data_IF_215212369981
#
_entry.id   IF_215212369981
#
_cell.length_a   1.000
_cell.length_b   1.000
_cell.length_c   1.000
_cell.angle_alpha   90.00
_cell.angle_beta   90.00
_cell.angle_gamma   90.00
#
_symmetry.space_group_name_H-M   'P 1'
#
loop_
_entity.id
_entity.type
_entity.pdbx_description
1 polymer ?
#
# COMPACT_ATOMS: atom_id res chain seq x y z
N UNK A 1 1.31 11.49 0.71
CA UNK A 1 1.99 10.53 0.97
C UNK A 1 2.99 10.53 0.39
N UNK A 2 4.61 10.81 0.51
CA UNK A 2 5.79 10.68 -0.41
C UNK A 2 5.98 9.29 -0.89
N UNK A 3 6.09 9.56 -1.94
CA UNK A 3 6.00 8.04 -2.76
C UNK A 3 6.75 7.22 -2.06
N UNK A 4 6.08 6.02 -2.01
CA UNK A 4 6.39 5.01 -1.12
C UNK A 4 7.67 4.00 -1.60
N UNK A 5 8.72 3.77 -1.07
CA UNK A 5 9.98 2.93 -1.44
C UNK A 5 9.76 1.67 -2.16
N UNK A 6 7.99 1.30 -2.05
CA UNK A 6 7.76 -0.17 -2.34
C UNK A 6 6.94 0.25 -3.45
N UNK A 7 6.63 -0.89 -3.98
CA UNK A 7 5.96 -1.05 -5.10
C UNK A 7 4.89 -1.46 -4.83
N UNK A 8 3.17 -1.06 -5.65
CA UNK A 8 1.85 -1.64 -5.34
C UNK A 8 2.11 -2.97 -4.80
N UNK A 9 2.88 -4.11 -5.54
CA UNK A 9 3.17 -5.25 -5.88
C UNK A 9 3.22 -5.71 -4.36
N UNK A 10 4.58 -5.21 -3.76
CA UNK A 10 5.00 -5.15 -2.57
C UNK A 10 4.26 -5.07 -1.66
N UNK A 11 3.69 -3.80 -1.33
CA UNK A 11 2.50 -3.57 -0.42
C UNK A 11 1.87 -4.37 0.08
N UNK A 12 0.85 -5.02 -1.38
CA UNK A 12 0.02 -5.63 -1.21
C UNK A 12 0.71 -7.44 -0.88
N UNK A 13 1.91 -7.93 -1.06
CA UNK A 13 2.53 -8.87 0.00
C UNK A 13 2.82 -8.65 1.41
N UNK A 14 3.13 -7.37 1.73
CA UNK A 14 3.49 -7.02 3.26
C UNK A 14 2.16 -6.92 3.98
N UNK A 15 0.84 -6.72 2.69
CA UNK A 15 -0.39 -6.39 3.61
C UNK A 15 -1.09 -7.96 4.12
N UNK A 16 -0.98 -9.21 2.77
CA UNK A 16 -1.27 -10.12 2.44
C UNK A 16 0.01 -11.02 3.84
N UNK A 17 0.95 -11.09 4.02
CA UNK A 17 1.38 -11.68 5.10
C UNK A 17 1.24 -11.34 6.75
N UNK A 18 0.73 -10.28 6.53
CA UNK A 18 -0.14 -9.57 7.89
C UNK A 18 -1.27 -10.05 8.24
N UNK A 19 -2.21 -9.94 7.03
CA UNK A 19 -3.51 -10.75 7.05
C UNK A 19 -3.72 -12.54 7.17
N UNK A 20 -2.14 -13.03 7.00
CA UNK A 20 -2.79 -14.65 7.14
C UNK A 20 -2.10 -14.70 8.47
N UNK A 21 -1.87 -13.97 9.67
CA UNK A 21 -1.88 -14.42 11.10
C UNK A 21 -1.03 -14.98 11.30
N UNK A 22 -0.21 -15.32 10.68
CA UNK A 22 1.51 -15.92 10.98
C UNK A 22 2.41 -15.29 11.71
N UNK A 23 2.41 -14.09 11.27
CA UNK A 23 2.84 -13.13 12.29
C UNK A 23 2.44 -11.59 12.40
N UNK A 24 2.77 -11.79 13.27
CA UNK A 24 1.71 -10.17 14.24
C UNK A 24 2.30 -9.12 13.30
N UNK A 25 1.22 -8.27 13.28
CA UNK A 25 1.25 -7.02 12.00
C UNK A 25 2.76 -6.02 12.87
N UNK A 26 3.20 -6.29 14.11
CA UNK A 26 4.49 -5.73 14.71
C UNK A 26 5.59 -6.67 13.80
N UNK A 27 5.92 -7.74 13.68
CA UNK A 27 6.88 -7.99 13.19
C UNK A 27 6.95 -7.94 11.98
N UNK A 28 5.63 -7.79 11.03
CA UNK A 28 5.84 -7.92 9.91
C UNK A 28 6.27 -6.23 9.57
N UNK A 29 6.21 -5.48 10.13
CA UNK A 29 6.45 -4.22 9.82
C UNK A 29 8.18 -3.96 10.41
N UNK A 30 8.25 -4.31 11.46
CA UNK A 30 10.05 -4.57 11.41
C UNK A 30 10.75 -5.50 10.69
N UNK A 31 9.85 -6.53 10.08
CA UNK A 31 10.85 -7.31 8.78
C UNK A 31 11.24 -6.39 7.95
N UNK A 32 9.68 -5.78 7.13
CA UNK A 32 9.90 -4.72 5.76
C UNK A 32 10.88 -3.47 6.60
N UNK A 33 11.10 -3.42 7.53
CA UNK A 33 11.23 -1.48 8.43
C UNK A 33 10.53 -0.63 7.98
N UNK A 34 8.92 -1.11 8.04
CA UNK A 34 8.19 0.06 7.89
C UNK A 34 7.56 0.31 9.80
N UNK A 35 6.86 1.76 9.61
CA UNK A 35 5.84 1.71 10.69
C UNK A 35 4.73 1.14 10.63
N UNK A 36 4.00 0.66 11.73
CA UNK A 36 2.42 0.02 12.12
C UNK A 36 1.60 1.05 11.33
N UNK A 37 1.55 2.42 11.47
CA UNK A 37 0.93 3.55 10.36
C UNK A 37 1.17 3.31 9.26
N UNK A 38 1.95 3.21 8.74
CA UNK A 38 2.33 3.12 7.10
C UNK A 38 1.40 1.39 6.65
N UNK A 39 1.69 0.57 7.82
CA UNK A 39 0.49 -0.79 7.53
C UNK A 39 -0.55 -0.44 7.14
N UNK A 40 -1.02 0.14 8.31
CA UNK A 40 -2.90 0.14 8.49
C UNK A 40 -3.43 1.64 7.60
N UNK A 41 -2.08 2.52 6.73
CA UNK A 41 -2.95 3.00 5.83
C UNK A 41 -2.94 2.47 4.49
N UNK A 42 -1.93 1.89 4.18
CA UNK A 42 -1.77 0.64 3.14
C UNK A 42 -2.92 0.01 2.93
N UNK A 43 -2.96 -0.50 4.40
CA UNK A 43 -4.59 -1.39 4.00
C UNK A 43 -5.53 -0.68 4.41
N UNK A 44 -5.85 0.66 4.50
CA UNK A 44 -6.87 1.60 4.14
C UNK A 44 -7.27 1.36 2.58
N UNK A 45 -6.23 1.57 1.97
CA UNK A 45 -6.13 1.77 0.66
C UNK A 45 -6.01 0.38 -0.37
N UNK A 46 -5.47 0.24 0.11
CA UNK A 46 -5.20 -1.16 -0.94
C UNK A 46 -5.84 -3.41 -0.24
N UNK A 47 -6.59 -2.85 1.07
CA UNK A 47 -7.53 -4.11 1.57
C UNK A 47 -8.75 -4.36 0.28
N UNK A 48 -8.62 -5.92 0.12
CA UNK A 48 -9.65 -5.98 -0.66
C UNK A 48 -9.58 -5.89 -2.31
N UNK A 49 -8.71 -5.28 -2.52
CA UNK A 49 -8.00 -5.07 -4.20
C UNK A 49 -6.92 -6.31 -4.56
N UNK A 50 -6.97 -6.54 -5.91
CA UNK A 50 -6.15 -7.52 -6.60
C UNK A 50 -5.23 -6.65 -6.44
N UNK A 51 -4.13 -7.49 -7.25
CA UNK A 51 -2.87 -6.52 -7.61
C UNK A 51 -2.93 -5.43 -8.99
N UNK A 52 -3.73 -6.18 -10.01
CA UNK A 52 -4.13 -5.38 -10.67
C UNK A 52 -4.96 -3.73 -10.92
N UNK A 53 -6.02 -4.09 -9.83
CA UNK A 53 -6.73 -3.56 -9.68
C UNK A 53 -6.09 -1.92 -8.25
N UNK A 54 -5.50 -2.71 -7.44
CA UNK A 54 -4.54 -1.28 -7.09
C UNK A 54 -3.51 -0.82 -8.03
N UNK A 55 -2.74 -1.28 -8.82
CA UNK A 55 -2.18 -0.87 -9.78
C UNK A 55 -3.23 0.82 -10.75
N UNK A 56 -4.23 0.17 -11.21
CA UNK A 56 -5.08 0.79 -11.64
C UNK A 56 -5.78 1.76 -10.62
N UNK A 57 -6.07 2.17 -9.62
CA UNK A 57 -6.20 3.22 -8.68
C UNK A 57 -4.86 3.95 -8.17
N UNK A 58 -3.48 3.40 -8.19
CA UNK A 58 -2.75 4.19 -8.36
C UNK A 58 -2.57 5.37 -9.30
N UNK A 59 -2.75 4.94 -10.75
CA UNK A 59 -2.44 5.12 -12.13
C UNK A 59 -3.74 6.32 -11.98
N UNK A 60 -4.82 5.95 -11.73
CA UNK A 60 -5.88 7.18 -11.41
C UNK A 60 -5.65 8.07 -10.20
N UNK A 61 -5.29 7.98 -9.82
CA UNK A 61 -4.61 9.33 -8.11
C UNK A 61 -3.43 9.74 -8.75
N UNK A 62 -2.84 9.46 -9.90
CA UNK A 62 -1.52 10.25 -10.15
C UNK A 62 -2.25 10.78 -11.29
N UNK A 63 -3.23 10.21 -11.97
CA UNK A 63 -3.37 11.63 -13.19
C UNK A 63 -4.36 12.32 -12.86
N UNK A 64 -5.06 12.22 -11.22
CA UNK A 64 -6.28 13.45 -10.71
C UNK A 64 -5.44 14.29 -10.29
N UNK A 65 -4.05 13.59 -9.42
CA UNK A 65 -2.93 14.69 -9.62
C UNK A 65 -2.56 15.84 -9.97
N UNK A 66 -2.12 14.96 -11.65
CA UNK A 66 -1.81 15.78 -12.48
C UNK A 66 -2.96 16.86 -12.80
N UNK A 67 -3.80 16.48 -12.94
CA UNK A 67 -4.94 17.31 -13.77
C UNK A 67 -5.62 18.24 -12.55
N UNK A 68 -5.39 18.10 -11.11
CA UNK A 68 -6.10 19.24 -10.00
C UNK A 68 -5.29 20.22 -9.96
N UNK A 69 -3.57 19.99 -10.87
CA UNK A 69 -2.67 21.10 -11.09
C UNK A 69 -2.51 21.87 -11.96
N UNK A 70 -3.23 20.94 -13.02
CA UNK A 70 -3.51 21.90 -14.40
C UNK A 70 -5.07 23.35 -14.86
N UNK A 71 -5.79 23.12 -13.37
CA UNK A 71 -6.82 23.74 -13.14
C UNK A 71 -6.11 25.00 -12.06
#
# INVERSE_FOLDING_TARGET
>A
MRKSRFSVEEIIQILKEGETGENSISSVCRKYGISDVSYYLWRRKYSGFTIPEAKRIKILEDENNRLKKLS
#
